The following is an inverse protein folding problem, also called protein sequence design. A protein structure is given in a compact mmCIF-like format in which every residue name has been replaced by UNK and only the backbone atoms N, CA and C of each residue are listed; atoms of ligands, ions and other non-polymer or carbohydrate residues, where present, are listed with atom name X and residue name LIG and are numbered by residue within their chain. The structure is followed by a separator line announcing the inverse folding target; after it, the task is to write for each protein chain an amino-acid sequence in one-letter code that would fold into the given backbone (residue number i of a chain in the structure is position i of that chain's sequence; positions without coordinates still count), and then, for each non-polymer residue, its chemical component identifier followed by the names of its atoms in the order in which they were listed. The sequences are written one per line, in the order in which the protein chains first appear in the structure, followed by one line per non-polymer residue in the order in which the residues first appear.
data_IF_155647708447
#
_entry.id   IF_155647708447
#
_cell.length_a   1.000
_cell.length_b   1.000
_cell.length_c   1.000
_cell.angle_alpha   90.00
_cell.angle_beta   90.00
_cell.angle_gamma   90.00
#
_symmetry.space_group_name_H-M   'P 1'
#
loop_
_entity.id
_entity.type
_entity.pdbx_description
1 polymer ?
#
# COMPACT_ATOMS: atom_id res chain seq x y z
N UNK A 1 17.97 43.26 39.67
CA UNK A 1 17.74 44.69 39.39
C UNK A 1 17.79 44.93 37.79
N UNK A 2 16.39 44.58 36.86
CA UNK A 2 15.95 46.64 36.51
C UNK A 2 16.87 47.34 35.89
N UNK A 3 16.95 47.81 35.01
CA UNK A 3 16.31 49.11 34.48
C UNK A 3 16.21 49.20 33.18
N UNK A 4 14.77 49.53 33.08
CA UNK A 4 13.88 49.77 31.75
C UNK A 4 13.93 51.12 31.61
N UNK A 5 14.05 51.78 30.20
CA UNK A 5 14.04 53.09 30.05
C UNK A 5 12.71 53.15 28.93
N UNK A 6 12.45 54.34 29.17
CA UNK A 6 11.08 54.76 28.10
C UNK A 6 11.12 55.43 27.39
N UNK A 7 10.43 55.42 25.96
CA UNK A 7 10.04 56.44 24.85
C UNK A 7 10.35 57.72 25.01
N UNK A 8 10.28 58.36 23.67
CA UNK A 8 9.42 59.31 23.16
C UNK A 8 9.23 59.49 21.94
N UNK A 9 7.93 58.60 21.03
CA UNK A 9 6.78 59.80 20.89
C UNK A 9 6.86 60.90 19.82
N UNK A 10 6.91 60.58 18.35
CA UNK A 10 7.01 61.52 17.88
C UNK A 10 5.21 60.94 16.74
N UNK A 11 4.54 62.05 16.66
CA UNK A 11 3.64 61.37 16.18
C UNK A 11 3.78 62.26 14.19
N UNK A 12 3.67 61.46 13.29
CA UNK A 12 2.93 61.75 11.78
C UNK A 12 2.37 60.74 11.46
N UNK A 13 1.09 61.24 11.10
CA UNK A 13 0.00 61.37 9.97
C UNK A 13 0.66 61.23 8.65
N UNK A 14 0.49 60.51 7.47
CA UNK A 14 0.00 60.62 6.37
C UNK A 14 -0.21 59.69 5.14
N UNK A 15 -1.52 59.67 5.39
CA UNK A 15 -2.14 59.11 3.97
C UNK A 15 -1.99 57.58 4.06
N UNK A 16 -3.07 56.96 3.87
CA UNK A 16 -3.70 56.15 3.02
C UNK A 16 -3.11 55.72 1.88
N UNK A 17 -2.91 55.33 1.06
CA UNK A 17 -2.75 54.54 -0.49
C UNK A 17 -2.69 52.57 -0.36
N UNK A 18 -3.98 52.34 -0.54
CA UNK A 18 -4.72 50.62 -0.84
C UNK A 18 -3.72 50.06 -1.84
N UNK A 19 -3.07 48.85 -1.29
CA UNK A 19 -2.85 47.77 -2.22
C UNK A 19 -2.81 46.11 -1.70
N UNK A 20 -3.84 45.68 -2.33
CA UNK A 20 -4.47 44.50 -1.83
C UNK A 20 -3.43 43.34 -2.14
N UNK A 21 -2.95 42.46 -0.51
CA UNK A 21 -2.15 41.87 -0.74
C UNK A 21 -2.60 40.30 0.20
N UNK A 22 -3.87 39.40 -0.84
CA UNK A 22 -4.42 39.12 -0.19
C UNK A 22 -3.42 37.27 0.64
N UNK A 23 -3.19 37.33 1.90
CA UNK A 23 -2.78 36.26 2.41
C UNK A 23 -4.15 35.30 3.07
N UNK A 24 -3.94 34.15 2.31
CA UNK A 24 -4.98 32.36 2.15
C UNK A 24 -4.35 32.35 4.01
N UNK A 25 -5.22 32.64 4.73
CA UNK A 25 -5.46 31.60 5.93
C UNK A 25 -6.52 30.74 5.77
N UNK A 26 -6.47 29.70 5.60
CA UNK A 26 -7.02 28.54 5.38
C UNK A 26 -7.91 28.22 7.11
N UNK A 27 -9.51 29.35 6.80
CA UNK A 27 -10.19 28.89 7.53
C UNK A 27 -11.14 27.74 7.73
N UNK A 28 -10.92 27.19 8.83
CA UNK A 28 -12.23 25.57 9.01
C UNK A 28 -13.43 26.20 8.92
N UNK A 29 -13.92 25.42 7.70
CA UNK A 29 -15.52 25.81 7.78
C UNK A 29 -16.45 25.22 8.36
N UNK A 30 -16.94 25.47 9.47
CA UNK A 30 -18.11 24.51 10.54
C UNK A 30 -19.42 25.30 9.71
N UNK A 31 -20.03 24.19 8.69
CA UNK A 31 -21.56 24.63 8.36
C UNK A 31 -22.08 23.31 9.58
N UNK A 32 -22.70 24.39 10.17
CA UNK A 32 -23.73 23.73 10.75
C UNK A 32 -25.31 23.74 10.23
N UNK A 33 -26.00 22.87 9.82
CA UNK A 33 -27.06 23.00 9.12
C UNK A 33 -27.99 21.91 9.83
N UNK A 34 -29.06 22.48 10.54
CA UNK A 34 -29.73 21.64 11.51
C UNK A 34 -30.70 20.69 10.89
N UNK A 35 -31.15 19.57 10.39
CA UNK A 35 -32.03 18.77 10.09
C UNK A 35 -32.14 17.09 11.17
N UNK A 36 -32.94 17.46 12.77
CA UNK A 36 -33.37 17.08 13.16
C UNK A 36 -33.72 15.27 12.83
N UNK A 37 -33.14 14.77 12.62
CA UNK A 37 -33.57 13.08 12.48
C UNK A 37 -32.68 12.53 13.02
N UNK A 38 -33.14 11.53 14.18
CA UNK A 38 -31.89 10.74 15.02
C UNK A 38 -31.99 9.08 14.42
N UNK A 39 -31.01 9.48 13.41
CA UNK A 39 -29.67 8.30 12.76
C UNK A 39 -28.79 8.39 14.02
N UNK A 40 -27.98 7.00 14.57
CA UNK A 40 -26.96 6.87 14.74
C UNK A 40 -26.35 7.32 14.02
N UNK A 41 -25.10 8.33 13.98
CA UNK A 41 -24.19 8.68 13.22
C UNK A 41 -23.47 7.05 12.55
N UNK A 42 -24.02 7.74 11.50
CA UNK A 42 -22.84 6.45 10.47
C UNK A 42 -21.44 6.25 10.79
N UNK A 43 -21.11 5.02 10.93
CA UNK A 43 -19.70 4.82 11.55
C UNK A 43 -19.14 5.65 12.83
N UNK A 44 -19.77 5.89 13.94
CA UNK A 44 -19.31 6.12 15.01
C UNK A 44 -18.11 5.15 15.19
N UNK A 45 -17.40 5.99 15.77
CA UNK A 45 -15.58 5.57 16.44
C UNK A 45 -14.86 5.14 14.98
N UNK A 46 -14.77 5.53 13.58
CA UNK A 46 -14.64 5.25 12.94
C UNK A 46 -13.91 6.83 12.08
N UNK A 47 -12.81 7.34 12.16
CA UNK A 47 -12.27 8.26 11.33
C UNK A 47 -11.51 7.97 10.07
N UNK A 48 -11.88 8.79 9.85
CA UNK A 48 -11.04 9.38 7.99
C UNK A 48 -10.44 10.59 8.41
N UNK A 49 -9.01 10.33 7.65
CA UNK A 49 -7.69 11.42 7.65
C UNK A 49 -7.78 12.41 6.30
N UNK A 50 -8.77 11.83 5.67
CA UNK A 50 -9.27 12.17 4.04
C UNK A 50 -7.93 11.86 3.07
N UNK A 51 -8.17 11.61 2.07
CA UNK A 51 -7.29 11.09 0.73
C UNK A 51 -6.71 12.38 -0.22
N UNK A 52 -5.90 12.58 -0.96
CA UNK A 52 -5.24 13.40 -1.67
C UNK A 52 -6.14 13.49 -3.31
N UNK A 53 -6.27 14.43 -3.91
CA UNK A 53 -6.89 14.57 -5.04
C UNK A 53 -6.04 13.75 -6.42
N UNK A 54 -4.68 13.62 -5.78
CA UNK A 54 -3.57 12.86 -7.05
C UNK A 54 -3.29 11.77 -6.28
N UNK A 55 -3.95 10.64 -6.55
CA UNK A 55 -3.11 9.17 -5.90
C UNK A 55 -1.73 9.13 -6.13
N UNK A 56 -0.94 10.01 -6.93
CA UNK A 56 0.50 9.73 -6.58
C UNK A 56 0.83 10.12 -5.38
N UNK A 57 0.48 11.19 -4.96
CA UNK A 57 0.82 12.12 -3.75
C UNK A 57 0.68 10.95 -2.46
N UNK A 58 -0.21 9.60 -2.22
CA UNK A 58 -0.45 8.54 -1.40
C UNK A 58 1.19 7.92 -1.21
N UNK A 59 1.66 7.69 -2.86
CA UNK A 59 2.90 7.10 -2.36
C UNK A 59 4.55 8.09 -2.21
N UNK A 60 4.30 8.93 -1.95
CA UNK A 60 5.43 10.34 -1.19
C UNK A 60 5.93 9.79 -0.05
N UNK A 61 6.89 9.81 0.31
CA UNK A 61 7.53 10.01 1.92
C UNK A 61 6.87 10.85 2.75
N UNK A 62 6.74 12.32 2.23
CA UNK A 62 6.33 13.54 2.76
C UNK A 62 4.67 13.20 3.07
N UNK A 63 3.96 12.66 2.43
CA UNK A 63 2.91 12.17 2.56
C UNK A 63 2.57 11.42 3.45
N UNK A 64 3.14 10.02 3.37
CA UNK A 64 3.13 8.64 4.38
C UNK A 64 3.70 9.38 5.85
N UNK A 65 4.58 10.37 6.01
CA UNK A 65 5.12 10.70 7.05
C UNK A 65 4.03 11.87 7.34
N UNK A 66 3.08 12.42 7.00
CA UNK A 66 2.32 13.70 7.75
C UNK A 66 1.46 12.72 8.22
N UNK A 67 0.77 11.76 7.47
CA UNK A 67 -0.34 10.50 7.87
C UNK A 67 0.38 9.94 8.92
N UNK A 68 1.39 9.69 9.26
CA UNK A 68 1.98 9.21 10.27
C UNK A 68 2.12 9.74 11.80
N UNK A 69 2.55 11.40 11.72
CA UNK A 69 2.08 12.12 12.45
C UNK A 69 0.76 12.68 12.96
N UNK A 70 -0.10 12.69 12.02
CA UNK A 70 -1.56 12.52 12.35
C UNK A 70 -2.51 11.47 13.10
N UNK A 71 -1.22 9.71 12.94
CA UNK A 71 -1.88 8.51 13.39
C UNK A 71 -1.50 9.01 14.85
N UNK A 72 0.31 9.36 15.08
CA UNK A 72 0.34 9.56 16.33
C UNK A 72 0.00 10.46 17.52
N UNK A 73 -0.87 11.70 16.71
CA UNK A 73 -1.15 12.45 17.19
C UNK A 73 -2.76 12.14 17.78
N UNK A 74 -3.33 10.95 17.14
CA UNK A 74 -4.62 10.56 17.22
C UNK A 74 -4.62 9.49 18.66
N UNK A 75 -3.22 8.38 18.17
CA UNK A 75 -3.02 7.45 19.16
C UNK A 75 -2.62 8.31 20.17
N UNK A 76 -2.01 9.24 20.65
CA UNK A 76 -1.34 10.31 21.98
C UNK A 76 -3.11 10.51 22.62
N UNK A 77 -3.90 10.81 21.75
CA UNK A 77 -5.30 11.99 21.93
C UNK A 77 -6.25 10.80 23.52
N UNK A 78 -6.12 9.57 23.32
CA UNK A 78 -6.64 9.03 23.90
C UNK A 78 -6.26 7.61 24.47
N UNK A 79 -6.56 7.40 25.76
CA UNK A 79 -6.18 5.67 25.90
C UNK A 79 -7.24 4.36 25.23
N UNK A 80 -6.36 3.66 23.86
CA UNK A 80 -7.43 2.55 23.17
C UNK A 80 -7.03 1.58 24.12
N UNK A 81 -8.12 0.91 23.68
CA UNK A 81 -8.75 -0.46 24.44
C UNK A 81 -9.18 -1.68 23.15
N UNK A 82 -9.02 -2.69 23.63
CA UNK A 82 -10.08 -3.48 22.70
C UNK A 82 -11.30 -3.08 22.68
N UNK A 83 -12.04 -2.57 23.18
CA UNK A 83 -13.45 -2.13 23.76
C UNK A 83 -13.48 -0.87 22.71
N UNK A 84 -12.47 0.35 22.84
CA UNK A 84 -12.56 1.29 22.10
C UNK A 84 -11.34 1.06 21.74
N UNK A 85 -10.77 0.75 20.40
CA UNK A 85 -9.95 0.74 19.73
C UNK A 85 -10.08 1.87 18.80
N UNK A 86 -8.13 2.21 18.08
CA UNK A 86 -8.69 4.02 17.53
C UNK A 86 -8.53 3.13 16.35
N UNK A 87 -9.54 3.43 15.33
CA UNK A 87 -10.03 2.64 13.76
C UNK A 87 -10.01 4.28 12.40
N UNK A 88 -9.04 3.44 11.94
CA UNK A 88 -8.94 4.83 10.51
C UNK A 88 -9.34 3.78 9.71
N UNK A 89 -10.28 4.60 8.50
CA UNK A 89 -11.04 4.31 7.08
C UNK A 89 -9.68 4.50 6.04
N UNK A 90 -8.91 3.69 5.66
CA UNK A 90 -8.05 3.93 4.82
C UNK A 90 -6.85 5.09 4.67
N UNK A 91 -6.14 5.55 6.13
CA UNK A 91 -5.64 6.24 6.11
C UNK A 91 -4.10 6.44 5.47
N UNK A 92 -4.00 6.11 4.83
CA UNK A 92 -2.69 5.92 4.15
C UNK A 92 -3.05 6.11 2.74
N UNK A 93 -4.50 5.69 2.41
CA UNK A 93 -5.13 6.46 1.10
C UNK A 93 -4.99 5.18 -0.15
N UNK A 94 -3.90 4.21 0.47
CA UNK A 94 -3.15 2.89 0.03
C UNK A 94 -4.32 1.82 -0.44
N UNK A 95 -5.27 1.57 0.37
CA UNK A 95 -6.40 0.10 0.18
C UNK A 95 -7.70 0.48 0.43
N UNK A 96 -8.81 0.94 -0.16
CA UNK A 96 -9.50 1.74 -0.14
C UNK A 96 -10.66 0.86 0.74
N UNK A 97 -10.57 -0.99 0.56
CA UNK A 97 -11.76 -1.50 1.53
C UNK A 97 -10.64 -2.32 2.71
N UNK A 98 -9.94 -1.44 3.44
CA UNK A 98 -8.67 -1.42 4.50
C UNK A 98 -9.69 -1.07 5.86
N UNK A 99 -9.53 -0.79 7.16
CA UNK A 99 -9.40 -0.42 8.01
C UNK A 99 -7.78 -0.67 8.75
N UNK A 100 -7.48 0.86 9.12
CA UNK A 100 -6.10 0.60 10.13
C UNK A 100 -6.69 0.59 11.51
N UNK A 101 -6.15 -0.57 12.68
CA UNK A 101 -6.86 -0.53 13.86
C UNK A 101 -5.65 -0.62 14.98
N UNK A 102 -5.56 0.26 16.26
CA UNK A 102 -4.44 0.08 17.23
C UNK A 102 -5.41 0.14 18.50
N UNK A 103 -4.47 -0.14 19.35
CA UNK A 103 -5.37 -0.49 20.92
C UNK A 103 -3.96 -1.33 21.05
N UNK A 104 -4.85 -0.88 23.36
CA UNK A 104 -3.50 -1.76 23.82
C UNK A 104 -4.40 -3.08 24.99
N UNK A 105 -3.87 -4.08 25.11
CA UNK A 105 -4.65 -4.89 26.29
C UNK A 105 -3.47 -5.17 27.51
N UNK A 106 -4.44 -5.87 28.77
CA UNK A 106 -3.75 -5.85 29.95
C UNK A 106 -2.92 -6.70 29.54
N UNK A 107 -2.60 -7.64 29.13
CA UNK A 107 -1.38 -8.82 29.24
C UNK A 107 -1.36 -9.38 27.64
N UNK A 108 -0.72 -9.88 27.17
CA UNK A 108 -0.16 -10.26 25.65
C UNK A 108 -1.15 -11.67 25.45
N UNK A 109 -2.35 -11.02 24.53
CA UNK A 109 -2.55 -11.57 23.50
C UNK A 109 -2.32 -11.83 22.05
N UNK A 110 -3.50 -12.98 21.19
CA UNK A 110 -3.33 -12.74 19.71
C UNK A 110 -4.39 -12.28 19.15
N UNK A 111 -4.31 -11.64 18.30
CA UNK A 111 -6.06 -11.14 17.49
C UNK A 111 -6.02 -11.89 16.59
N UNK A 112 -7.49 -12.29 16.20
CA UNK A 112 -8.02 -12.55 15.05
C UNK A 112 -9.40 -11.96 14.67
N UNK A 113 -9.84 -11.49 13.61
CA UNK A 113 -10.76 -11.00 13.31
C UNK A 113 -11.53 -11.80 12.45
N UNK A 114 -12.95 -11.25 12.43
CA UNK A 114 -13.82 -11.38 11.08
C UNK A 114 -14.61 -10.38 10.34
N UNK A 115 -14.44 -10.11 9.51
CA UNK A 115 -15.13 -9.48 8.78
C UNK A 115 -16.74 -10.09 7.87
N UNK A 116 -18.10 -9.86 8.43
CA UNK A 116 -19.25 -9.89 7.99
C UNK A 116 -19.88 -8.95 7.15
N UNK A 117 -20.82 -9.00 5.92
CA UNK A 117 -21.41 -8.52 5.30
C UNK A 117 -22.73 -9.01 4.76
N UNK A 118 -23.94 -8.44 4.68
CA UNK A 118 -24.62 -9.42 3.95
C UNK A 118 -24.56 -9.62 2.03
N UNK A 119 -25.21 -11.25 2.45
CA UNK A 119 -25.24 -11.72 0.91
C UNK A 119 -23.64 -12.15 0.42
N UNK A 120 -22.42 -11.95 1.38
CA UNK A 120 -20.87 -12.30 1.39
C UNK A 120 -20.66 -13.38 2.35
N UNK A 121 -19.59 -14.55 2.03
CA UNK A 121 -19.36 -14.91 2.74
C UNK A 121 -18.04 -14.52 3.73
N UNK A 122 -18.34 -14.82 4.93
CA UNK A 122 -17.29 -14.03 6.21
C UNK A 122 -15.75 -14.26 6.00
N UNK A 123 -15.14 -13.35 6.36
CA UNK A 123 -13.78 -13.19 5.50
C UNK A 123 -13.00 -12.77 7.10
N UNK A 124 -11.91 -14.15 7.35
CA UNK A 124 -11.47 -14.11 8.91
C UNK A 124 -9.62 -14.46 8.27
N UNK A 125 -9.22 -13.88 9.45
CA UNK A 125 -7.83 -13.70 9.30
C UNK A 125 -7.39 -13.71 10.98
N UNK A 126 -6.09 -14.55 11.03
CA UNK A 126 -5.17 -14.51 12.33
C UNK A 126 -4.23 -13.21 12.18
N UNK A 127 -4.13 -12.19 12.84
CA UNK A 127 -3.06 -11.10 12.68
C UNK A 127 -1.73 -11.17 13.11
N UNK A 128 -1.56 -11.98 14.12
CA UNK A 128 -0.02 -12.35 14.26
C UNK A 128 0.24 -13.58 14.67
N UNK A 129 1.05 -14.36 14.58
CA UNK A 129 1.46 -15.26 15.55
C UNK A 129 2.26 -15.28 16.82
N UNK A 130 2.63 -13.95 17.05
CA UNK A 130 3.10 -13.64 18.11
C UNK A 130 1.92 -12.97 19.57
N UNK A 131 2.46 -13.10 20.96
CA UNK A 131 1.59 -12.88 21.89
C UNK A 131 2.28 -11.07 22.04
N UNK A 132 1.36 -10.00 22.33
CA UNK A 132 1.25 -9.10 22.47
C UNK A 132 0.15 -8.05 23.41
N UNK A 133 0.94 -7.24 23.97
CA UNK A 133 0.03 -6.14 24.75
C UNK A 133 -0.08 -5.07 23.60
N UNK A 134 0.57 -4.25 22.81
CA UNK A 134 0.14 -3.10 21.88
C UNK A 134 -0.21 -4.29 20.58
N UNK A 135 -1.27 -3.35 19.86
CA UNK A 135 -2.05 -4.21 18.56
C UNK A 135 -1.65 -3.14 17.64
N UNK A 136 -1.05 -3.23 16.48
CA UNK A 136 -1.65 -2.10 15.43
C UNK A 136 -1.54 -3.08 14.10
N UNK A 137 -2.32 -3.12 13.56
CA UNK A 137 -3.02 -3.69 12.03
C UNK A 137 -3.77 -3.08 11.09
N UNK A 138 -3.61 -3.70 9.75
CA UNK A 138 -4.19 -3.53 8.24
C UNK A 138 -5.40 -4.26 8.57
N UNK A 139 -6.74 -4.07 8.68
CA UNK A 139 -7.60 -5.33 8.26
C UNK A 139 -7.98 -4.92 6.92
N UNK A 140 -8.14 -6.39 6.04
CA UNK A 140 -8.48 -5.87 4.83
C UNK A 140 -9.91 -6.65 5.01
N UNK A 141 -10.73 -6.84 3.97
CA UNK A 141 -11.83 -7.96 3.88
C UNK A 141 -13.01 -7.09 3.60
N UNK A 142 -12.80 -5.45 3.90
CA UNK A 142 -13.89 -4.65 3.65
C UNK A 142 -15.14 -4.66 2.22
N UNK A 143 -16.23 -4.80 2.27
CA UNK A 143 -16.65 -4.78 1.58
C UNK A 143 -17.40 -3.40 1.03
N UNK A 144 -17.50 -3.01 -0.35
CA UNK A 144 -17.77 -1.49 -0.28
C UNK A 144 -19.18 -1.54 -0.71
N UNK A 145 -20.14 -0.60 -0.13
CA UNK A 145 -21.36 -0.25 -0.25
C UNK A 145 -22.39 -0.90 0.53
N UNK A 146 -21.87 -1.64 1.81
CA UNK A 146 -22.19 -2.86 2.64
C UNK A 146 -21.90 -2.08 4.01
N UNK A 147 -23.18 -2.25 4.83
CA UNK A 147 -22.48 -2.65 6.45
C UNK A 147 -21.99 -3.54 6.76
N UNK A 148 -20.60 -3.38 7.18
CA UNK A 148 -19.21 -4.26 7.63
C UNK A 148 -19.59 -4.65 8.86
N UNK A 149 -19.88 -5.91 9.71
CA UNK A 149 -19.77 -5.98 10.95
C UNK A 149 -18.22 -6.56 11.13
N UNK A 150 -17.64 -5.84 11.87
CA UNK A 150 -15.88 -6.46 12.50
C UNK A 150 -16.19 -6.74 13.80
N UNK A 151 -15.93 -8.41 13.69
CA UNK A 151 -15.18 -8.72 15.06
C UNK A 151 -13.87 -8.87 15.43
N UNK A 152 -13.33 -8.69 16.40
CA UNK A 152 -12.13 -8.82 16.54
C UNK A 152 -12.35 -9.59 18.13
N UNK A 153 -11.66 -10.49 18.20
CA UNK A 153 -11.19 -11.52 18.96
C UNK A 153 -9.95 -11.76 19.62
N UNK A 154 -9.52 -11.31 20.89
CA UNK A 154 -8.65 -11.58 22.05
C UNK A 154 -8.61 -13.37 22.09
N UNK A 155 -7.12 -13.54 21.80
CA UNK A 155 -6.65 -15.14 22.99
C UNK A 155 -5.97 -15.32 23.45
N UNK A 156 -5.68 -15.39 24.97
CA UNK A 156 -4.64 -15.73 25.81
C UNK A 156 -3.84 -16.69 25.33
N UNK A 157 -2.71 -16.59 26.40
CA UNK A 157 -1.72 -17.53 26.28
C UNK A 157 -1.81 -19.19 26.80
N UNK A 158 -3.48 -19.36 27.17
CA UNK A 158 -3.49 -20.63 27.52
C UNK A 158 -4.79 -21.32 26.50
N UNK A 159 -4.87 -20.21 25.52
CA UNK A 159 -5.50 -20.16 24.27
C UNK A 159 -7.67 -20.00 24.71
N UNK A 160 -7.49 -19.45 25.78
CA UNK A 160 -8.45 -19.16 26.05
C UNK A 160 -9.09 -17.34 25.57
N UNK A 161 -10.50 -17.25 25.73
CA UNK A 161 -10.80 -16.26 25.24
C UNK A 161 -10.59 -14.90 26.26
N UNK A 162 -9.44 -13.85 25.81
CA UNK A 162 -9.50 -12.75 26.65
C UNK A 162 -10.13 -11.42 26.38
N UNK A 163 -11.22 -11.78 25.36
CA UNK A 163 -12.17 -10.68 24.72
C UNK A 163 -12.64 -10.69 23.49
N UNK A 164 -13.55 -9.93 23.10
CA UNK A 164 -14.26 -9.88 22.01
C UNK A 164 -14.89 -8.52 21.72
N UNK A 165 -14.70 -8.18 20.60
CA UNK A 165 -15.65 -6.19 20.30
C UNK A 165 -16.17 -6.39 18.85
N UNK A 166 -16.98 -5.74 18.72
CA UNK A 166 -17.62 -6.04 17.43
C UNK A 166 -17.40 -4.10 17.04
N UNK A 167 -17.17 -4.10 15.74
CA UNK A 167 -17.33 -2.83 15.42
C UNK A 167 -18.52 -2.59 13.85
N UNK A 168 -19.01 -1.19 14.07
CA UNK A 168 -19.56 -1.23 12.81
C UNK A 168 -19.20 -0.45 11.51
N UNK A 169 -18.90 -0.84 10.47
CA UNK A 169 -18.46 0.16 9.04
C UNK A 169 -19.41 0.46 7.60
N UNK A 170 -20.23 1.31 7.31
CA UNK A 170 -20.58 1.51 6.47
C UNK A 170 -19.46 2.47 5.68
N UNK A 171 -19.01 1.06 5.13
CA UNK A 171 -17.94 0.92 3.91
C UNK A 171 -19.07 2.74 2.59
N UNK A 172 -17.60 2.97 2.37
CA UNK A 172 -17.81 3.76 1.04
C UNK A 172 -18.18 2.75 -0.48
N UNK A 173 -18.22 3.91 -1.43
CA UNK A 173 -18.06 3.12 -2.86
C UNK A 173 -16.97 2.61 -3.20
N UNK A 174 -17.00 1.92 -3.97
CA UNK A 174 -15.16 1.82 -4.48
C UNK A 174 -14.83 2.76 -5.02
N UNK A 175 -13.27 2.92 -5.12
CA UNK A 175 -13.11 4.08 -6.23
C UNK A 175 -12.99 3.36 -7.39
N UNK A 176 -12.62 1.82 -7.77
CA UNK A 176 -12.50 1.24 -9.08
C UNK A 176 -14.62 1.43 -9.42
N UNK A 177 -14.68 0.45 -10.69
CA UNK A 177 -15.86 -0.40 -10.99
C UNK A 177 -16.27 -0.74 -9.83
N UNK A 178 -17.57 -0.74 -9.63
CA UNK A 178 -17.87 -1.68 -8.73
C UNK A 178 -18.89 -3.18 -8.85
N UNK A 179 -18.46 -3.35 -10.23
CA UNK A 179 -18.76 -4.73 -11.07
C UNK A 179 -17.09 -5.92 -10.24
N UNK A 180 -15.91 -4.95 -10.04
CA UNK A 180 -14.75 -5.26 -9.12
C UNK A 180 -14.96 -6.10 -7.70
N UNK A 181 -16.56 -6.06 -7.38
CA UNK A 181 -16.82 -6.44 -6.09
C UNK A 181 -17.00 -8.31 -6.22
N UNK A 182 -17.24 -8.94 -6.82
CA UNK A 182 -17.63 -10.39 -7.10
C UNK A 182 -17.34 -10.38 -8.17
N UNK A 183 -16.67 -11.64 -8.43
CA UNK A 183 -16.28 -12.44 -9.91
C UNK A 183 -17.66 -13.56 -10.45
N UNK A 184 -17.46 -13.81 -11.45
CA UNK A 184 -17.88 -14.97 -12.05
C UNK A 184 -16.44 -16.34 -11.66
N UNK A 185 -17.24 -17.29 -10.78
CA UNK A 185 -16.59 -18.31 -9.99
C UNK A 185 -16.69 -19.55 -10.90
N UNK A 186 -16.18 -19.80 -11.36
CA UNK A 186 -16.35 -21.43 -12.05
C UNK A 186 -15.16 -22.48 -12.35
N UNK A 187 -15.37 -23.36 -11.88
CA UNK A 187 -14.74 -25.03 -11.87
C UNK A 187 -14.24 -25.17 -12.83
N UNK A 188 -12.90 -25.38 -12.94
CA UNK A 188 -11.91 -25.82 -14.00
C UNK A 188 -11.97 -27.38 -14.46
N UNK A 189 -10.89 -27.78 -15.24
CA UNK A 189 -10.52 -28.91 -15.56
C UNK A 189 -9.91 -29.74 -14.52
N UNK A 190 -8.61 -28.92 -13.37
CA UNK A 190 -7.85 -29.53 -12.73
C UNK A 190 -8.92 -30.29 -11.71
N UNK A 191 -8.18 -31.21 -10.84
CA UNK A 191 -8.10 -32.40 -9.79
C UNK A 191 -7.59 -31.47 -8.96
N UNK A 192 -6.42 -30.52 -8.97
CA UNK A 192 -6.21 -30.06 -7.83
C UNK A 192 -6.95 -29.01 -6.78
N UNK A 193 -7.08 -29.15 -5.68
CA UNK A 193 -8.06 -27.74 -4.83
C UNK A 193 -7.22 -26.87 -5.06
N UNK A 194 -8.13 -25.37 -4.81
CA UNK A 194 -7.18 -24.26 -4.74
C UNK A 194 -6.97 -24.18 -3.41
N UNK A 195 -5.65 -23.32 -3.48
CA UNK A 195 -5.07 -23.01 -2.26
C UNK A 195 -6.15 -22.01 -1.39
N UNK A 196 -6.17 -21.86 0.05
CA UNK A 196 -6.80 -20.74 0.50
C UNK A 196 -5.86 -19.90 0.45
N UNK A 197 -6.57 -18.60 0.28
CA UNK A 197 -5.36 -16.90 0.12
C UNK A 197 -6.44 -16.41 -0.88
N UNK A 198 -5.34 -15.04 -1.38
CA UNK A 198 -6.25 -14.21 -1.77
C UNK A 198 -5.31 -13.99 -3.32
N UNK A 199 -6.20 -13.60 -4.57
CA UNK A 199 -5.59 -13.82 -5.64
C UNK A 199 -5.52 -12.67 -6.56
N UNK A 200 -4.64 -12.30 -7.21
CA UNK A 200 -4.72 -10.83 -7.79
C UNK A 200 -4.67 -10.92 -9.29
N UNK A 201 -5.66 -10.22 -10.53
CA UNK A 201 -5.22 -10.56 -11.69
C UNK A 201 -4.50 -9.49 -11.81
N UNK A 202 -2.87 -9.48 -12.39
CA UNK A 202 -1.76 -8.74 -12.55
C UNK A 202 -2.58 -8.68 -14.43
N UNK A 203 -2.70 -7.01 -14.60
CA UNK A 203 -2.83 -6.58 -15.88
C UNK A 203 -4.29 -6.37 -16.46
N UNK A 204 -5.40 -6.01 -15.46
CA UNK A 204 -6.47 -6.20 -15.72
C UNK A 204 -6.86 -4.55 -16.03
N UNK A 205 -6.14 -4.04 -17.12
CA UNK A 205 -6.50 -2.24 -17.47
C UNK A 205 -7.22 -2.80 -18.50
N UNK A 206 -8.19 -1.86 -18.92
CA UNK A 206 -9.18 -1.81 -19.90
C UNK A 206 -8.84 -0.60 -21.38
N UNK A 207 -8.28 0.06 -21.02
CA UNK A 207 -7.76 1.48 -21.45
C UNK A 207 -6.26 1.62 -21.76
N UNK A 208 -5.55 2.04 -22.92
CA UNK A 208 -4.24 2.30 -22.86
C UNK A 208 -3.69 3.76 -22.75
N UNK A 209 -4.86 4.90 -22.24
CA UNK A 209 -3.93 6.13 -21.28
C UNK A 209 -3.51 6.07 -20.12
N UNK A 210 -2.49 6.58 -19.92
CA UNK A 210 -1.48 6.42 -19.09
C UNK A 210 -1.96 7.82 -17.66
N UNK A 211 -3.05 8.28 -18.02
CA UNK A 211 -3.76 9.62 -17.30
C UNK A 211 -4.76 8.90 -16.11
N UNK A 212 -5.34 7.29 -16.35
CA UNK A 212 -6.06 6.72 -15.30
C UNK A 212 -5.75 5.97 -14.14
N UNK A 213 -6.38 6.26 -13.37
CA UNK A 213 -6.05 5.00 -11.93
C UNK A 213 -6.37 4.60 -11.83
N UNK A 214 -5.67 3.14 -12.03
CA UNK A 214 -5.61 1.55 -12.06
C UNK A 214 -5.76 0.91 -10.57
N UNK A 215 -5.69 -0.44 -10.25
CA UNK A 215 -6.00 -1.08 -9.16
C UNK A 215 -5.42 -2.32 -9.18
N UNK A 216 -5.13 -2.81 -8.11
CA UNK A 216 -4.62 -4.07 -7.65
C UNK A 216 -5.69 -4.78 -6.96
N UNK A 217 -6.26 -5.99 -7.42
CA UNK A 217 -7.59 -6.34 -6.94
C UNK A 217 -6.87 -7.71 -6.10
N UNK A 218 -7.21 -8.17 -5.15
CA UNK A 218 -7.39 -9.00 -4.71
C UNK A 218 -8.38 -9.61 -4.09
N UNK A 219 -8.92 -10.87 -4.50
CA UNK A 219 -9.99 -11.60 -4.51
C UNK A 219 -9.94 -12.79 -3.53
N UNK A 220 -10.86 -13.62 -2.79
CA UNK A 220 -10.72 -14.58 -2.46
C UNK A 220 -10.88 -15.66 -3.34
N UNK A 221 -10.85 -17.30 -2.40
CA UNK A 221 -11.39 -18.63 -3.33
C UNK A 221 -13.11 -17.99 -3.61
N UNK A 222 -14.07 -17.78 -3.17
CA UNK A 222 -15.15 -16.93 -3.59
C UNK A 222 -15.10 -15.74 -4.44
N UNK A 223 -14.20 -15.86 -5.10
CA UNK A 223 -14.18 -14.45 -5.94
C UNK A 223 -14.93 -13.29 -5.28
N UNK A 224 -14.79 -12.70 -4.33
CA UNK A 224 -15.32 -11.72 -3.36
C UNK A 224 -13.80 -11.10 -3.12
N UNK A 225 -14.19 -9.43 -3.88
CA UNK A 225 -12.91 -8.59 -3.49
C UNK A 225 -12.88 -8.35 -2.11
N UNK A 226 -11.34 -8.37 -1.42
CA UNK A 226 -11.41 -8.16 0.17
C UNK A 226 -9.73 -7.14 -0.24
N UNK A 227 -9.39 -6.21 -1.32
CA UNK A 227 -8.08 -5.57 -1.32
C UNK A 227 -8.54 -4.91 -2.60
N UNK A 228 -9.17 -3.63 -2.70
CA UNK A 228 -8.63 -2.29 -3.62
C UNK A 228 -7.57 -1.92 -3.68
N UNK A 229 -6.36 -1.94 -4.25
CA UNK A 229 -5.07 -1.01 -3.93
C UNK A 229 -4.78 0.09 -5.04
N UNK A 230 -4.96 1.52 -5.25
CA UNK A 230 -5.24 2.35 -6.02
C UNK A 230 -3.68 2.29 -6.97
N UNK A 231 -3.37 2.15 -7.83
CA UNK A 231 -2.37 2.67 -8.32
C UNK A 231 -2.62 4.01 -9.62
N UNK A 232 -1.44 4.72 -9.77
CA UNK A 232 -0.88 5.51 -10.66
C UNK A 232 -0.56 5.02 -11.60
N UNK A 233 -1.15 5.27 -13.24
CA UNK A 233 -0.53 5.06 -14.13
C UNK A 233 -0.44 3.39 -14.54
N UNK A 234 0.63 2.87 -15.34
CA UNK A 234 0.92 1.53 -16.06
C UNK A 234 0.19 0.40 -15.07
N UNK A 235 -0.67 -1.15 -15.28
CA UNK A 235 -0.84 -1.69 -13.92
C UNK A 235 0.35 -2.43 -13.68
N UNK A 236 -0.13 -2.89 -12.61
CA UNK A 236 1.01 -3.83 -11.97
C UNK A 236 1.70 -4.62 -12.44
N UNK A 237 2.86 -5.07 -12.89
CA UNK A 237 3.27 -5.98 -13.86
C UNK A 237 3.74 -7.60 -12.57
N UNK A 238 3.82 -6.92 -11.05
CA UNK A 238 4.61 -7.79 -10.40
C UNK A 238 4.30 -7.48 -8.84
N UNK A 239 4.22 -8.17 -8.36
CA UNK A 239 3.96 -8.31 -6.98
C UNK A 239 4.78 -9.16 -5.70
N UNK A 240 5.29 -8.35 -4.73
CA UNK A 240 6.22 -9.74 -3.78
C UNK A 240 5.79 -9.40 -2.28
N UNK A 241 5.88 -10.00 -1.51
CA UNK A 241 5.39 -10.50 -0.48
C UNK A 241 6.87 -10.48 0.15
N UNK A 242 7.33 -9.88 1.35
CA UNK A 242 8.24 -10.32 2.55
C UNK A 242 7.31 -10.23 3.79
N UNK A 243 7.86 -10.51 5.36
CA UNK A 243 7.34 -11.15 6.14
C UNK A 243 6.43 -9.73 6.60
N UNK A 244 7.20 -8.56 6.54
CA UNK A 244 7.02 -7.63 6.62
C UNK A 244 6.14 -6.23 5.34
N UNK A 245 6.52 -6.95 4.18
CA UNK A 245 6.30 -5.43 2.93
C UNK A 245 5.37 -5.78 2.14
N UNK A 246 5.27 -5.31 1.29
CA UNK A 246 4.30 -5.57 -0.23
C UNK A 246 5.51 -4.73 -1.17
N UNK A 247 6.10 -5.29 -1.88
CA UNK A 247 6.58 -4.34 -2.93
C UNK A 247 5.77 -4.92 -4.42
N UNK A 248 5.94 -3.66 -4.90
CA UNK A 248 4.92 -3.01 -6.56
C UNK A 248 5.17 -1.70 -7.01
N UNK A 249 5.63 -1.96 -8.65
CA UNK A 249 6.53 -0.54 -9.01
C UNK A 249 4.62 -0.02 -9.64
N UNK A 250 4.55 1.07 -9.00
CA UNK A 250 4.11 2.27 -9.73
C UNK A 250 4.77 2.80 -10.48
N UNK A 251 4.16 4.22 -11.30
CA UNK A 251 4.90 5.43 -11.73
C UNK A 251 4.79 6.25 -10.80
N UNK A 252 5.93 6.93 -10.51
CA UNK A 252 6.42 8.23 -9.75
C UNK A 252 5.81 9.50 -10.88
N UNK A 253 6.00 9.56 -11.98
CA UNK A 253 5.83 11.02 -12.97
C UNK A 253 4.87 11.02 -13.19
N UNK A 254 4.39 12.28 -13.64
CA UNK A 254 3.40 13.04 -14.32
C UNK A 254 3.23 12.34 -15.27
N UNK A 255 1.29 12.43 -15.71
CA UNK A 255 1.44 12.13 -17.33
C UNK A 255 2.20 12.93 -18.71
N UNK A 256 2.28 11.94 -19.18
CA UNK A 256 3.03 12.17 -20.82
C UNK A 256 5.26 12.11 -20.27
N UNK A 257 5.34 11.51 -18.77
CA UNK A 257 6.70 10.98 -19.13
C UNK A 257 6.94 9.54 -19.64
N UNK A 258 7.97 9.74 -20.23
CA UNK A 258 8.85 8.61 -21.25
C UNK A 258 9.23 7.50 -20.41
N UNK A 259 8.22 6.36 -20.12
CA UNK A 259 8.66 5.20 -20.02
C UNK A 259 9.78 4.30 -19.98
N UNK A 260 11.12 5.39 -19.82
CA UNK A 260 12.27 4.62 -20.46
C UNK A 260 12.70 3.32 -19.97
N UNK A 261 12.13 2.95 -18.76
CA UNK A 261 12.82 2.02 -18.24
C UNK A 261 11.78 0.89 -18.08
N UNK A 262 10.67 0.81 -17.88
CA UNK A 262 9.45 -0.24 -18.04
C UNK A 262 9.91 -1.39 -17.19
N UNK A 263 9.78 -1.30 -15.87
CA UNK A 263 10.28 -2.17 -14.54
C UNK A 263 9.18 -3.42 -15.30
N UNK A 264 9.47 -4.76 -15.40
CA UNK A 264 8.52 -5.72 -15.62
C UNK A 264 8.75 -6.92 -14.39
N UNK A 265 9.44 -7.11 -13.86
CA UNK A 265 9.87 -8.37 -12.36
C UNK A 265 10.83 -7.34 -11.58
N UNK A 266 10.43 -7.55 -10.29
CA UNK A 266 11.42 -7.21 -9.12
C UNK A 266 11.35 -9.09 -8.47
N UNK A 267 12.03 -8.76 -7.84
CA UNK A 267 12.82 -10.04 -6.78
C UNK A 267 13.52 -9.53 -5.64
N UNK A 268 13.45 -9.71 -4.73
CA UNK A 268 13.80 -9.91 -3.39
C UNK A 268 14.89 -10.98 -3.25
N UNK A 269 16.71 -10.82 -3.29
CA UNK A 269 17.54 -11.57 -3.26
C UNK A 269 17.90 -12.50 -1.88
N UNK A 270 17.65 -11.02 -0.96
CA UNK A 270 18.34 -11.20 0.64
C UNK A 270 17.31 -9.94 1.10
N UNK A 271 17.50 -9.99 2.27
CA UNK A 271 16.64 -8.85 3.88
C UNK A 271 17.00 -7.98 3.08
N UNK A 272 17.57 -7.06 1.77
CA UNK A 272 18.08 -5.66 1.72
C UNK A 272 18.62 -5.54 0.35
N UNK A 273 18.37 -6.65 -0.72
CA UNK A 273 18.64 -6.26 -2.05
C UNK A 273 17.24 -6.84 -3.06
N UNK A 274 17.77 -6.07 -3.85
CA UNK A 274 16.55 -6.40 -5.27
C UNK A 274 16.99 -6.48 -6.36
N UNK A 275 16.70 -7.73 -7.15
CA UNK A 275 16.85 -7.79 -8.68
C UNK A 275 15.38 -7.06 -9.53
N UNK A 276 15.79 -5.81 -9.97
CA UNK A 276 15.03 -6.16 -11.06
C UNK A 276 15.32 -5.56 -12.80
N UNK A 277 14.21 -6.12 -13.13
CA UNK A 277 14.36 -6.21 -15.08
C UNK A 277 13.39 -5.04 -16.00
N UNK A 278 14.65 -4.35 -16.32
CA UNK A 278 13.95 -3.05 -17.28
C UNK A 278 13.59 -3.94 -18.69
N UNK A 279 12.67 -3.49 -19.36
CA UNK A 279 12.05 -3.84 -20.45
C UNK A 279 13.02 -3.12 -21.16
N UNK A 280 12.78 -2.02 -21.77
CA UNK A 280 13.16 -0.63 -22.21
C UNK A 280 14.45 -1.06 -23.05
N UNK A 281 15.63 -1.06 -21.22
CA UNK A 281 16.82 -0.93 -21.63
C UNK A 281 17.47 -2.82 -21.91
N UNK A 282 16.45 -3.55 -22.13
CA UNK A 282 16.97 -5.01 -21.73
C UNK A 282 17.85 -5.07 -20.73
N UNK A 283 17.67 -4.67 -20.11
CA UNK A 283 18.81 -4.64 -18.73
C UNK A 283 18.27 -5.68 -17.26
N UNK A 284 19.43 -6.18 -16.77
CA UNK A 284 18.83 -6.89 -15.27
C UNK A 284 19.21 -5.72 -14.34
N UNK A 285 18.71 -5.21 -13.36
CA UNK A 285 19.73 -4.19 -12.47
C UNK A 285 19.93 -4.89 -11.25
N UNK A 286 20.76 -4.62 -10.07
CA UNK A 286 20.67 -5.02 -9.05
C UNK A 286 21.05 -4.72 -8.37
N UNK A 287 20.21 -4.11 -6.99
CA UNK A 287 19.91 -2.56 -6.17
C UNK A 287 20.35 -3.41 -4.82
N UNK A 288 21.04 -2.70 -4.12
CA UNK A 288 21.59 -3.06 -2.97
C UNK A 288 20.74 -1.62 -1.51
N UNK A 289 20.62 -1.98 -0.42
CA UNK A 289 20.32 -0.79 0.58
C UNK A 289 19.03 -0.39 0.09
N UNK A 290 17.71 -0.93 0.00
CA UNK A 290 16.65 -0.56 -0.56
C UNK A 290 15.70 0.06 1.10
N UNK A 291 15.46 -0.13 1.62
CA UNK A 291 15.47 0.62 2.74
C UNK A 291 16.04 1.90 3.40
N UNK A 292 17.63 2.17 3.33
CA UNK A 292 18.16 3.43 3.25
C UNK A 292 18.99 4.29 2.87
N UNK A 293 19.55 3.72 1.98
CA UNK A 293 20.30 4.68 0.69
C UNK A 293 20.53 3.73 -0.36
N UNK A 294 19.38 3.42 -1.40
CA UNK A 294 19.16 2.68 -2.35
C UNK A 294 20.58 2.88 -3.19
N UNK A 295 21.11 1.84 -4.08
CA UNK A 295 22.40 1.69 -5.14
C UNK A 295 22.42 1.05 -6.12
N UNK A 296 22.77 0.94 -7.12
CA UNK A 296 23.02 0.21 -8.08
C UNK A 296 24.55 -0.47 -7.85
N UNK A 297 24.20 -1.88 -7.60
CA UNK A 297 25.57 -2.85 -7.37
C UNK A 297 26.04 -3.23 -8.88
N UNK A 298 25.25 -3.83 -9.60
CA UNK A 298 25.83 -4.11 -10.99
C UNK A 298 24.32 -4.14 -12.29
N UNK A 299 24.91 -4.26 -13.20
CA UNK A 299 24.16 -4.01 -14.67
C UNK A 299 24.46 -5.17 -15.80
N UNK A 300 23.40 -6.45 -16.29
CA UNK A 300 23.63 -7.00 -16.92
C UNK A 300 22.73 -6.60 -17.77
N UNK A 301 23.56 -6.21 -18.87
CA UNK A 301 22.64 -5.60 -19.95
C UNK A 301 23.91 -5.50 -21.33
N UNK A 302 24.23 -4.36 -22.68
CA UNK A 302 24.26 -4.08 -23.46
C UNK A 302 25.48 -2.79 -22.54
N UNK A 303 27.02 -3.13 -22.87
CA UNK A 303 27.54 -2.04 -22.49
C UNK A 303 27.36 -0.71 -22.99
N UNK A 304 27.28 -0.90 -24.23
CA UNK A 304 27.29 -0.11 -25.70
C UNK A 304 26.17 1.03 -25.02
N UNK A 305 24.50 0.13 -24.30
CA UNK A 305 23.76 1.17 -24.06
C UNK A 305 23.86 2.43 -22.46
N UNK A 306 24.57 1.62 -21.65
CA UNK A 306 25.41 2.25 -20.42
C UNK A 306 26.47 3.08 -20.66
N UNK A 307 26.96 2.87 -22.04
CA UNK A 307 28.66 3.98 -22.24
C UNK A 307 28.31 5.29 -21.95
N UNK A 308 28.97 6.13 -21.22
CA UNK A 308 28.90 7.43 -20.70
C UNK A 308 27.57 7.47 -19.79
N UNK A 309 26.87 6.65 -19.22
CA UNK A 309 25.98 7.07 -18.54
C UNK A 309 26.09 6.96 -16.92
N UNK A 310 27.43 6.83 -16.68
CA UNK A 310 27.84 6.82 -14.84
C UNK A 310 27.48 5.48 -14.55
N UNK A 311 26.80 4.62 -14.77
CA UNK A 311 26.76 3.55 -14.71
C UNK A 311 27.96 2.03 -15.44
N UNK A 312 28.46 2.53 -16.16
CA UNK A 312 28.91 2.15 -17.05
C UNK A 312 29.96 1.22 -16.91
N UNK A 313 30.66 1.27 -15.54
CA UNK A 313 32.00 0.67 -14.54
C UNK A 313 30.84 -0.46 -14.07
N UNK A 314 29.89 -0.41 -14.00
CA UNK A 314 28.48 -1.24 -12.97
C UNK A 314 27.92 -2.72 -14.03
N UNK A 315 28.60 -2.61 -15.15
CA UNK A 315 27.96 -3.76 -16.46
C UNK A 315 29.10 -4.87 -16.36
N UNK A 316 28.74 -5.67 -16.01
CA UNK A 316 28.99 -7.18 -15.84
C UNK A 316 29.68 -7.80 -17.31
N UNK A 317 30.80 -8.02 -17.13
CA UNK A 317 31.63 -8.43 -18.10
C UNK A 317 31.09 -9.76 -18.81
N UNK A 318 30.40 -9.92 -20.16
CA UNK A 318 30.25 -11.31 -20.86
C UNK A 318 31.48 -12.26 -20.53
N UNK A 319 31.11 -13.63 -19.93
CA UNK A 319 31.86 -14.57 -19.98
C UNK A 319 31.44 -15.72 -20.96
N UNK A 320 31.67 -15.82 -21.68
CA UNK A 320 31.41 -16.86 -23.14
C UNK A 320 30.65 -16.28 -24.28
N UNK A 321 30.62 -16.80 -24.72
CA UNK A 321 29.51 -16.80 -26.37
C UNK A 321 28.41 -17.00 -25.96
N UNK A 322 27.38 -15.71 -26.24
CA UNK A 322 26.16 -15.60 -26.19
C UNK A 322 25.68 -14.58 -26.32
N UNK A 323 24.49 -14.08 -27.34
CA UNK A 323 23.98 -12.92 -27.68
C UNK A 323 23.22 -12.30 -26.53
N UNK A 324 23.69 -10.89 -26.29
CA UNK A 324 22.53 -10.38 -25.63
C UNK A 324 21.47 -9.96 -26.57
N UNK A 325 20.24 -10.24 -26.23
CA UNK A 325 19.12 -9.89 -27.36
C UNK A 325 18.66 -8.48 -26.74
N UNK A 326 18.47 -7.76 -27.71
CA UNK A 326 18.02 -6.38 -28.00
C UNK A 326 16.24 -6.26 -28.04
N UNK A 327 15.78 -7.71 -27.67
CA UNK A 327 14.13 -7.92 -27.93
C UNK A 327 13.80 -9.28 -27.77
N UNK A 328 13.70 -9.36 -26.53
CA UNK A 328 12.93 -10.69 -26.53
C UNK A 328 13.78 -11.18 -25.01
N UNK A 329 13.01 -11.58 -24.00
CA UNK A 329 13.14 -12.39 -22.74
C UNK A 329 13.48 -13.76 -23.09
N UNK A 330 14.44 -14.08 -22.32
CA UNK A 330 15.09 -15.47 -22.37
C UNK A 330 15.41 -16.37 -20.79
N UNK A 331 14.85 -17.06 -20.52
CA UNK A 331 15.34 -17.69 -19.29
C UNK A 331 16.72 -18.33 -19.03
N UNK A 332 17.29 -17.38 -18.55
CA UNK A 332 18.74 -17.99 -17.90
C UNK A 332 18.28 -19.43 -16.81
N UNK A 333 18.52 -20.70 -17.24
CA UNK A 333 18.75 -21.74 -16.27
C UNK A 333 20.04 -22.06 -15.94
N UNK A 334 21.00 -21.45 -15.26
CA UNK A 334 22.29 -21.78 -14.55
C UNK A 334 22.36 -23.18 -14.01
N UNK A 335 22.54 -24.31 -14.30
CA UNK A 335 22.54 -25.29 -13.48
C UNK A 335 23.69 -25.17 -12.25
N UNK A 336 24.49 -24.08 -12.35
CA UNK A 336 25.49 -23.95 -11.10
C UNK A 336 24.99 -22.63 -10.22
N UNK A 337 23.91 -21.53 -10.54
CA UNK A 337 23.51 -20.44 -10.29
C UNK A 337 22.47 -21.24 -9.46
N UNK A 338 21.75 -21.96 -9.92
CA UNK A 338 20.33 -22.91 -9.31
C UNK A 338 20.94 -23.34 -8.19
N UNK A 339 21.79 -24.30 -8.09
CA UNK A 339 22.95 -24.66 -7.53
C UNK A 339 23.20 -24.58 -5.64
N UNK A 340 23.73 -23.02 -5.96
CA UNK A 340 24.23 -22.24 -4.84
C UNK A 340 22.70 -21.41 -4.46
N UNK A 341 21.49 -20.87 -5.33
CA UNK A 341 20.46 -20.34 -4.72
C UNK A 341 19.35 -21.37 -4.07
N UNK A 342 19.58 -22.86 -4.26
CA UNK A 342 18.86 -23.97 -3.84
C UNK A 342 19.57 -24.22 -2.09
N UNK A 343 20.08 -23.94 -1.80
CA UNK A 343 20.86 -23.89 -0.41
C UNK A 343 20.22 -22.53 0.46
N UNK A 344 19.33 -22.18 0.30
CA UNK A 344 18.70 -21.16 1.51
C UNK A 344 17.29 -21.15 1.27
N UNK A 345 16.12 -21.49 0.69
CA UNK A 345 15.26 -21.92 0.27
C UNK A 345 14.24 -22.78 0.95
N UNK A 346 13.41 -23.60 1.82
CA UNK A 346 12.36 -23.91 2.35
C UNK A 346 10.87 -23.18 1.64
N UNK A 347 10.24 -23.72 1.23
CA UNK A 347 8.33 -23.14 0.65
C UNK A 347 8.80 -22.47 -0.39
N UNK A 348 7.67 -22.70 -1.58
CA UNK A 348 7.56 -21.59 -2.71
C UNK A 348 6.20 -21.46 -2.70
N UNK A 349 5.99 -20.54 -3.42
CA UNK A 349 4.70 -20.24 -4.27
C UNK A 349 4.51 -20.08 -5.80
N UNK A 350 3.14 -20.68 -5.83
CA UNK A 350 3.29 -20.59 -7.45
C UNK A 350 2.85 -18.98 -7.81
N UNK A 351 3.56 -18.26 -8.87
CA UNK A 351 2.71 -17.36 -9.69
C UNK A 351 2.23 -17.56 -11.12
N UNK A 352 1.27 -17.89 -11.77
CA UNK A 352 0.78 -18.21 -12.70
C UNK A 352 0.57 -17.03 -13.33
N UNK A 353 2.03 -16.72 -14.38
CA UNK A 353 2.12 -15.81 -15.38
C UNK A 353 1.06 -16.09 -16.61
N UNK A 354 0.48 -15.72 -17.24
CA UNK A 354 -0.17 -16.17 -18.21
C UNK A 354 0.57 -15.34 -19.32
N UNK A 355 1.02 -15.85 -20.41
CA UNK A 355 1.79 -15.01 -21.49
C UNK A 355 0.89 -14.04 -22.32
N UNK A 356 0.48 -12.37 -22.25
CA UNK A 356 0.39 -12.06 -23.23
C UNK A 356 0.81 -12.02 -24.68
N UNK A 357 -0.10 -12.63 -25.64
CA UNK A 357 0.17 -12.56 -27.13
C UNK A 357 0.26 -11.01 -27.72
#
# INVERSE_FOLDING_TARGET
MQKIKFFPFFLLLYSLLFLEGCSAEKTVETTAEAAEDSKAAENENILSLGNPEDISQVYTLEYQDQIEEEIQDLWESSDYTLENPLVLADPYGTNTTALYIRFRTDTPVKISYTVSAPDYEDFSEDLSEDYSQEHEYLLIGILPDTLNTITLKATDQNGNSAGTTQLEYQAPSLAGSSENIQLDVTSGESQEEPSTGLYTMLGNRTEEDNSQTDFILLYDNAGTLRSEIPIKSYRACNMLFDDANVFFSISADEEEALDWIHINSIRLLDEDSIIISSRETSTIIKIDDIYDNPSVDYLIGSEQFWEESGYEDLVLAQDGEFALQHTGLRLFTGRKLYRDLQRHRRGGILLCQVPCK
#
